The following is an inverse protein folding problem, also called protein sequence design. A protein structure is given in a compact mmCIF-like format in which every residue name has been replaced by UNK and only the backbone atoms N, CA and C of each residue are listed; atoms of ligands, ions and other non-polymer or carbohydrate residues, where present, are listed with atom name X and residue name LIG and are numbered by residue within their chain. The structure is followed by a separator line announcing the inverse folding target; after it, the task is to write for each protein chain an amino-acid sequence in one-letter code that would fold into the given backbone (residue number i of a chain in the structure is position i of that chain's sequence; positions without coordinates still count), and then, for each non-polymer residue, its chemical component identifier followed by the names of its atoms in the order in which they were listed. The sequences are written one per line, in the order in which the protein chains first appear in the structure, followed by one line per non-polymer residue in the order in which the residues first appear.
data_IF_093886154343
#
_entry.id   IF_093886154343
#
_cell.length_a   1.000
_cell.length_b   1.000
_cell.length_c   1.000
_cell.angle_alpha   90.00
_cell.angle_beta   90.00
_cell.angle_gamma   90.00
#
_symmetry.space_group_name_H-M   'P 1'
#
loop_
_entity.id
_entity.type
_entity.pdbx_description
1 polymer ?
#
# COMPACT_ATOMS: atom_id res chain seq x y z
N UNK A 1 -10.36 44.01 2.47
CA UNK A 1 -10.78 44.62 1.73
C UNK A 1 -12.08 44.84 2.18
N UNK A 2 -12.84 45.98 2.27
CA UNK A 2 -13.85 46.19 3.05
C UNK A 2 -15.19 45.70 2.95
N UNK A 3 -15.79 45.28 3.89
CA UNK A 3 -17.32 44.75 3.65
C UNK A 3 -18.25 46.14 3.83
N UNK A 4 -18.42 46.99 3.30
CA UNK A 4 -19.03 48.01 2.94
C UNK A 4 -19.80 48.01 1.61
N UNK A 5 -21.09 47.19 1.85
CA UNK A 5 -22.08 47.08 0.85
C UNK A 5 -23.63 46.42 1.32
N UNK A 6 -23.61 45.45 2.82
CA UNK A 6 -24.70 44.43 2.62
C UNK A 6 -25.90 45.50 3.62
N UNK A 7 -25.93 46.93 3.16
CA UNK A 7 -26.92 47.92 3.87
C UNK A 7 -27.81 48.47 2.48
N UNK A 8 -27.48 48.66 1.56
CA UNK A 8 -27.95 49.13 0.24
C UNK A 8 -29.18 48.23 -0.13
N UNK A 9 -28.69 47.04 -0.28
CA UNK A 9 -29.91 45.87 -0.78
C UNK A 9 -30.76 45.60 0.35
N UNK A 10 -30.65 45.82 1.79
CA UNK A 10 -31.63 46.16 2.68
C UNK A 10 -32.44 47.29 2.94
N UNK A 11 -32.37 48.23 2.11
CA UNK A 11 -33.46 49.38 2.02
C UNK A 11 -34.82 49.43 1.63
N UNK A 12 -34.70 48.86 0.34
CA UNK A 12 -35.92 48.39 -0.56
C UNK A 12 -36.35 47.38 -0.03
N UNK A 13 -36.39 46.59 0.69
CA UNK A 13 -37.28 45.19 0.73
C UNK A 13 -37.87 45.04 1.84
N UNK A 14 -38.91 44.40 1.86
CA UNK A 14 -39.77 44.11 2.86
C UNK A 14 -39.40 42.93 4.12
N UNK A 15 -39.75 43.39 5.33
CA UNK A 15 -38.94 41.91 6.50
C UNK A 15 -39.10 40.82 5.71
N UNK A 16 -40.14 40.47 5.18
CA UNK A 16 -40.25 39.36 4.66
C UNK A 16 -39.22 39.00 3.29
N UNK A 17 -38.95 40.00 2.48
CA UNK A 17 -38.07 39.46 1.66
C UNK A 17 -36.46 39.48 2.29
N UNK A 18 -36.22 40.25 3.15
CA UNK A 18 -35.24 40.06 3.95
C UNK A 18 -34.96 38.86 4.34
N UNK A 19 -36.12 38.53 5.09
CA UNK A 19 -35.96 36.95 6.04
C UNK A 19 -35.79 35.92 4.74
N UNK A 20 -36.37 35.76 3.69
CA UNK A 20 -36.94 35.10 3.14
C UNK A 20 -34.96 34.68 2.17
N UNK A 21 -34.32 35.82 1.80
CA UNK A 21 -33.48 36.00 1.70
C UNK A 21 -32.21 35.28 2.42
N UNK A 22 -32.52 35.72 3.99
CA UNK A 22 -31.13 35.19 4.54
C UNK A 22 -31.22 33.41 4.61
N UNK A 23 -32.89 33.23 5.33
CA UNK A 23 -32.82 31.75 4.64
C UNK A 23 -32.39 31.28 3.51
N UNK A 24 -32.73 31.88 2.75
CA UNK A 24 -32.17 31.15 1.37
C UNK A 24 -30.36 31.10 1.44
N UNK A 25 -29.95 32.23 1.46
CA UNK A 25 -28.34 32.11 1.53
C UNK A 25 -27.56 31.37 2.59
N UNK A 26 -28.95 31.49 3.79
CA UNK A 26 -28.26 30.43 4.63
C UNK A 26 -28.05 28.56 4.18
N UNK A 27 -29.06 28.72 3.24
CA UNK A 27 -29.05 26.94 2.76
C UNK A 27 -28.09 27.04 1.71
N UNK A 28 -27.97 28.10 1.03
CA UNK A 28 -26.71 28.00 -0.15
C UNK A 28 -25.20 27.96 0.39
N UNK A 29 -25.33 28.42 1.50
CA UNK A 29 -24.08 28.06 2.67
C UNK A 29 -23.73 26.73 3.18
N UNK A 30 -24.77 26.04 3.50
CA UNK A 30 -24.79 24.87 3.87
C UNK A 30 -24.71 23.97 3.24
N UNK A 31 -25.44 24.24 1.75
CA UNK A 31 -25.09 23.07 0.65
C UNK A 31 -23.33 23.42 0.45
N UNK A 32 -22.74 24.73 0.09
CA UNK A 32 -21.67 25.02 0.00
C UNK A 32 -20.66 24.19 1.17
N UNK A 33 -20.92 24.10 1.87
CA UNK A 33 -19.68 23.36 2.89
C UNK A 33 -20.26 21.90 3.14
N UNK A 34 -21.61 21.47 2.52
CA UNK A 34 -21.63 20.10 2.28
C UNK A 34 -20.80 19.59 0.99
N UNK A 35 -20.47 20.55 -0.53
CA UNK A 35 -20.21 19.79 -1.41
C UNK A 35 -18.47 20.01 -0.94
N UNK A 36 -17.79 21.08 -0.33
CA UNK A 36 -16.29 21.16 0.21
C UNK A 36 -16.53 19.76 1.32
N UNK A 37 -17.14 19.62 1.96
CA UNK A 37 -16.65 18.37 2.48
C UNK A 37 -16.62 17.10 1.83
N UNK A 38 -17.62 17.08 0.80
CA UNK A 38 -17.37 16.20 -0.73
C UNK A 38 -16.62 15.50 -1.38
N UNK A 39 -15.87 17.14 -1.56
CA UNK A 39 -14.60 17.02 -2.18
C UNK A 39 -13.52 16.41 -1.60
N UNK A 40 -12.89 16.99 -0.51
CA UNK A 40 -11.96 16.86 0.69
C UNK A 40 -12.27 14.72 0.61
N UNK A 41 -13.56 14.22 0.81
CA UNK A 41 -13.74 13.23 1.16
C UNK A 41 -13.31 12.43 -0.03
N UNK A 42 -13.52 13.18 -1.45
CA UNK A 42 -13.24 12.34 -2.55
C UNK A 42 -11.82 12.29 -2.93
N UNK A 43 -11.24 13.22 -2.60
CA UNK A 43 -9.55 13.45 -2.77
C UNK A 43 -8.67 12.07 -2.01
N UNK A 44 -9.64 11.75 -0.85
CA UNK A 44 -9.12 10.53 -0.11
C UNK A 44 -9.26 9.06 -0.15
N UNK A 45 -10.22 9.30 -1.76
CA UNK A 45 -10.44 8.03 -1.97
C UNK A 45 -8.33 7.33 -2.25
N UNK A 46 -8.20 6.27 -1.83
CA UNK A 46 -7.39 5.16 -1.67
C UNK A 46 -6.72 5.30 -3.64
N UNK A 47 -5.90 5.63 -3.64
CA UNK A 47 -4.81 5.65 -4.47
C UNK A 47 -4.82 3.90 -4.93
N UNK A 48 -4.88 3.29 -5.85
CA UNK A 48 -4.15 2.00 -5.88
C UNK A 48 -2.98 2.03 -5.50
N UNK A 49 -2.37 0.87 -4.63
CA UNK A 49 -1.12 0.45 -4.17
C UNK A 49 -0.16 0.68 -5.10
N UNK A 50 -0.40 -0.07 -6.19
CA UNK A 50 0.99 0.12 -6.82
C UNK A 50 1.46 1.68 -7.96
N UNK A 51 -0.08 2.79 -7.56
CA UNK A 51 0.19 3.74 -8.09
C UNK A 51 0.60 4.94 -7.07
N UNK A 52 0.20 4.53 -5.25
CA UNK A 52 0.92 5.01 -4.48
C UNK A 52 2.76 4.80 -4.20
N UNK A 53 3.05 3.42 -4.89
CA UNK A 53 4.51 2.97 -4.72
C UNK A 53 5.19 4.26 -5.43
N UNK A 54 4.25 4.22 -6.74
CA UNK A 54 5.11 4.91 -7.97
C UNK A 54 5.34 6.49 -7.55
N UNK A 55 4.55 6.92 -6.54
CA UNK A 55 4.57 8.18 -6.18
C UNK A 55 5.50 8.42 -4.96
N UNK A 56 5.58 7.46 -4.32
CA UNK A 56 6.87 7.78 -3.17
C UNK A 56 8.05 7.34 -3.60
N UNK A 57 8.16 6.27 -4.87
CA UNK A 57 9.39 6.19 -5.57
C UNK A 57 9.84 7.34 -6.73
N UNK A 58 9.01 8.00 -7.10
CA UNK A 58 9.44 8.91 -8.53
C UNK A 58 9.55 10.56 -6.94
N UNK A 59 8.91 10.79 -5.29
CA UNK A 59 9.40 11.88 -4.80
C UNK A 59 11.35 11.07 -4.20
N UNK A 60 11.25 9.46 -3.18
CA UNK A 60 12.27 9.68 -3.17
C UNK A 60 13.65 9.67 -4.18
N UNK A 61 12.85 9.30 -6.14
CA UNK A 61 14.34 9.72 -6.89
C UNK A 61 14.42 11.29 -6.69
N UNK A 62 13.30 12.07 -6.77
CA UNK A 62 13.74 13.54 -7.12
C UNK A 62 14.32 14.13 -5.18
N UNK A 63 14.05 13.73 -4.34
CA UNK A 63 15.33 13.76 -2.98
C UNK A 63 16.31 13.16 -3.33
N UNK A 64 16.05 12.08 -3.74
CA UNK A 64 18.21 11.89 -4.15
C UNK A 64 18.90 12.96 -5.02
N UNK A 65 18.04 12.99 -6.02
CA UNK A 65 18.71 14.33 -7.39
C UNK A 65 19.19 15.75 -6.53
N UNK A 66 17.79 15.71 -5.64
CA UNK A 66 18.46 17.80 -5.52
C UNK A 66 19.41 17.40 -3.71
N UNK A 67 19.49 16.42 -3.42
CA UNK A 67 20.36 15.97 -2.19
C UNK A 67 22.42 15.56 -2.92
N UNK A 68 22.03 15.03 -4.37
CA UNK A 68 22.98 15.10 -5.51
C UNK A 68 23.51 16.34 -5.99
N UNK A 69 22.66 16.96 -6.35
CA UNK A 69 22.72 18.82 -6.52
C UNK A 69 23.25 19.38 -5.43
N UNK A 70 22.48 19.34 -4.05
CA UNK A 70 23.51 19.83 -2.92
C UNK A 70 24.72 19.28 -2.68
N UNK A 71 24.91 18.09 -2.84
CA UNK A 71 26.30 17.23 -2.39
C UNK A 71 27.08 17.39 -3.35
N UNK A 72 27.27 18.10 -4.94
CA UNK A 72 27.92 18.60 -5.62
C UNK A 72 28.25 20.07 -5.90
N UNK A 73 27.47 20.98 -4.46
CA UNK A 73 27.71 22.22 -4.64
C UNK A 73 28.40 22.41 -3.40
N UNK A 74 28.95 21.35 -2.56
CA UNK A 74 29.79 21.02 -1.35
C UNK A 74 31.25 20.41 -1.54
N UNK A 75 32.48 21.27 -2.12
CA UNK A 75 33.28 20.54 -1.69
C UNK A 75 34.52 20.08 -0.25
N UNK A 76 34.56 18.88 -0.26
CA UNK A 76 35.16 18.63 1.07
C UNK A 76 36.38 18.80 0.94
N UNK A 77 37.53 19.03 2.29
CA UNK A 77 38.91 19.05 2.28
C UNK A 77 39.01 18.15 3.27
N UNK A 78 40.43 17.10 2.99
CA UNK A 78 41.04 16.26 4.05
C UNK A 78 41.67 16.37 5.00
N UNK A 79 41.20 15.05 5.80
CA UNK A 79 42.34 14.55 6.71
C UNK A 79 41.77 13.63 7.48
N UNK A 80 42.64 11.91 8.14
CA UNK A 80 43.67 11.29 7.76
C UNK A 80 43.05 9.48 8.23
N UNK A 81 44.53 8.67 8.69
CA UNK A 81 43.97 7.69 8.34
C UNK A 81 44.86 7.18 10.10
N UNK A 82 43.89 6.59 10.93
CA UNK A 82 45.17 5.89 11.55
C UNK A 82 44.85 4.28 11.65
N UNK A 83 46.12 3.41 12.01
CA UNK A 83 45.83 1.86 11.74
C UNK A 83 45.56 0.96 12.22
N UNK A 84 45.19 -0.05 11.86
CA UNK A 84 44.83 -1.03 12.85
C UNK A 84 45.76 -2.29 12.76
N UNK A 85 46.64 -3.01 13.84
CA UNK A 85 46.80 -4.18 14.13
C UNK A 85 46.33 -4.63 15.36
N UNK A 86 46.39 -6.31 15.71
CA UNK A 86 46.14 -6.77 16.71
C UNK A 86 45.16 -8.28 16.29
N UNK A 87 46.06 -9.52 16.42
CA UNK A 87 45.66 -10.75 15.50
C UNK A 87 45.46 -11.50 17.51
N UNK A 88 44.69 -12.15 17.52
CA UNK A 88 44.81 -13.01 18.50
C UNK A 88 43.53 -14.36 18.59
N UNK A 89 43.58 -15.70 18.28
CA UNK A 89 42.86 -16.82 17.96
C UNK A 89 42.53 -16.88 19.58
N UNK A 90 41.49 -17.86 19.29
CA UNK A 90 40.69 -18.59 21.39
C UNK A 90 39.77 -18.53 21.15
N UNK A 91 39.20 -20.36 20.89
CA UNK A 91 37.86 -20.53 21.07
C UNK A 91 37.31 -20.77 22.07
N UNK A 92 35.90 -21.05 21.97
CA UNK A 92 35.18 -22.00 22.88
C UNK A 92 33.98 -21.48 22.79
N UNK A 93 32.53 -22.31 22.27
CA UNK A 93 31.07 -22.70 23.37
C UNK A 93 30.52 -22.22 23.85
N UNK A 94 28.81 -22.61 23.63
CA UNK A 94 27.80 -21.96 23.79
C UNK A 94 27.86 -22.25 25.24
N UNK A 95 26.93 -21.41 25.94
CA UNK A 95 26.04 -22.00 27.11
C UNK A 95 24.95 -20.90 27.17
N UNK A 96 23.80 -21.46 26.89
CA UNK A 96 22.57 -21.40 27.21
C UNK A 96 21.74 -21.56 28.62
N UNK A 97 21.54 -19.83 29.55
CA UNK A 97 20.55 -20.41 30.52
C UNK A 97 19.95 -19.20 30.95
N UNK A 98 18.96 -19.05 30.32
CA UNK A 98 17.69 -18.51 30.94
C UNK A 98 18.03 -17.15 31.71
N UNK A 99 17.85 -15.96 31.92
CA UNK A 99 16.81 -14.86 32.93
C UNK A 99 16.43 -14.11 32.59
N UNK A 100 14.89 -14.83 32.83
CA UNK A 100 13.44 -13.57 32.84
C UNK A 100 13.73 -12.97 33.39
N UNK A 101 12.73 -11.65 33.49
CA UNK A 101 12.46 -10.40 33.40
C UNK A 101 13.18 -9.22 33.21
N UNK A 102 12.81 -8.33 32.05
CA UNK A 102 12.81 -6.74 32.37
C UNK A 102 12.28 -6.54 31.16
N UNK A 103 10.69 -6.56 31.40
CA UNK A 103 9.95 -6.25 30.72
C UNK A 103 9.31 -4.35 31.27
N UNK A 104 9.86 -3.30 31.00
CA UNK A 104 9.73 -1.93 31.75
C UNK A 104 10.34 -1.01 31.44
N UNK A 105 10.53 -0.74 30.12
CA UNK A 105 11.01 0.95 30.15
C UNK A 105 10.50 1.05 28.77
N UNK A 106 9.30 1.94 28.29
CA UNK A 106 9.12 2.66 27.80
C UNK A 106 9.99 4.05 27.21
N UNK A 107 10.64 3.97 26.43
CA UNK A 107 12.06 5.30 26.67
C UNK A 107 10.88 6.35 25.22
N UNK A 108 10.35 7.12 25.52
CA UNK A 108 10.31 8.40 24.71
C UNK A 108 11.53 9.03 24.11
N UNK A 109 12.00 8.59 23.54
CA UNK A 109 13.08 9.21 22.48
C UNK A 109 12.72 10.67 22.07
N UNK A 110 13.24 11.73 22.65
CA UNK A 110 13.16 12.74 22.19
C UNK A 110 14.07 12.72 20.72
N UNK A 111 12.85 13.24 19.45
CA UNK A 111 13.60 13.21 18.61
C UNK A 111 14.39 14.61 18.13
N UNK A 112 15.68 14.72 17.91
CA UNK A 112 16.69 15.35 17.40
C UNK A 112 16.02 16.13 15.95
N UNK A 113 15.89 16.79 15.93
CA UNK A 113 15.18 17.79 14.19
C UNK A 113 16.02 17.48 13.25
N UNK A 114 17.59 17.11 13.43
CA UNK A 114 18.15 16.99 11.56
C UNK A 114 18.45 15.31 11.43
N UNK A 115 18.27 14.29 12.16
CA UNK A 115 18.91 13.07 11.37
C UNK A 115 17.36 12.45 10.79
N UNK A 116 17.69 11.79 9.26
CA UNK A 116 16.70 11.27 8.83
C UNK A 116 15.94 10.14 9.42
N UNK A 117 14.74 9.98 9.64
CA UNK A 117 13.73 9.69 10.23
C UNK A 117 14.28 7.92 9.62
N UNK A 118 14.61 7.14 10.58
CA UNK A 118 14.95 5.72 10.03
C UNK A 118 13.80 4.96 9.41
N UNK A 119 13.50 4.50 8.42
CA UNK A 119 12.29 3.67 8.11
C UNK A 119 12.07 2.47 8.89
N UNK A 120 12.05 2.20 9.97
CA UNK A 120 11.61 0.99 10.89
C UNK A 120 10.59 0.28 10.05
N UNK A 121 10.91 -0.57 9.51
CA UNK A 121 9.45 -2.07 8.49
C UNK A 121 8.88 -2.05 9.82
N UNK A 122 7.39 -1.76 9.73
CA UNK A 122 6.22 -2.13 10.28
C UNK A 122 6.19 -3.49 10.15
N UNK A 123 5.00 -4.12 10.95
CA UNK A 123 4.93 -5.72 10.64
C UNK A 123 4.01 -5.66 9.70
N UNK A 124 3.35 -4.29 9.16
CA UNK A 124 2.73 -4.54 7.99
C UNK A 124 3.29 -4.22 7.00
N UNK A 125 4.09 -4.17 6.67
CA UNK A 125 5.54 -3.90 5.83
C UNK A 125 6.11 -5.12 5.22
N UNK A 126 6.25 -6.17 5.93
CA UNK A 126 7.13 -7.48 6.07
C UNK A 126 6.36 -8.32 4.86
N UNK A 127 6.43 -8.33 3.76
CA UNK A 127 5.69 -10.02 3.11
C UNK A 127 6.12 -11.01 3.31
N UNK A 128 5.19 -12.08 3.42
CA UNK A 128 5.68 -13.69 3.61
C UNK A 128 6.54 -14.04 2.95
N UNK A 129 7.71 -14.75 3.33
CA UNK A 129 8.40 -15.35 1.68
C UNK A 129 7.14 -16.66 1.26
N UNK A 130 7.93 -16.53 -0.20
CA UNK A 130 7.28 -17.96 -0.79
C UNK A 130 7.43 -19.23 -0.32
N UNK A 131 6.23 -20.17 -0.58
CA UNK A 131 6.39 -21.50 0.03
C UNK A 131 7.89 -22.53 -0.61
N UNK A 132 8.11 -23.10 -0.05
CA UNK A 132 9.72 -24.12 -0.70
C UNK A 132 8.77 -25.39 -0.87
N UNK A 133 7.67 -25.78 -0.44
CA UNK A 133 7.28 -26.67 -0.41
C UNK A 133 5.82 -27.43 -1.73
N UNK A 134 6.39 -28.03 -2.41
CA UNK A 134 5.55 -28.28 -3.54
C UNK A 134 4.11 -28.65 -3.35
N UNK A 135 3.21 -27.66 -4.07
CA UNK A 135 1.93 -27.83 -3.79
C UNK A 135 1.27 -29.10 -4.08
N UNK A 136 0.34 -29.52 -3.25
CA UNK A 136 -0.48 -30.87 -3.62
C UNK A 136 -1.16 -30.51 -5.14
N UNK A 137 -1.55 -31.16 -6.35
CA UNK A 137 -2.37 -30.88 -7.36
C UNK A 137 -3.58 -31.83 -7.06
N UNK A 138 -5.04 -30.82 -7.26
CA UNK A 138 -5.96 -31.38 -6.64
C UNK A 138 -7.12 -31.18 -8.06
N UNK A 139 -8.31 -31.69 -8.42
CA UNK A 139 -9.11 -31.84 -9.13
C UNK A 139 -9.79 -30.86 -9.51
N UNK A 140 -9.95 -29.87 -10.83
CA UNK A 140 -10.45 -28.50 -10.91
C UNK A 140 -12.15 -28.75 -10.61
N UNK A 141 -12.20 -29.75 -10.92
CA UNK A 141 -13.99 -30.24 -11.12
C UNK A 141 -14.64 -30.94 -9.61
N UNK A 142 -13.39 -31.69 -9.39
CA UNK A 142 -14.40 -32.50 -7.95
C UNK A 142 -13.35 -32.04 -6.57
N UNK A 143 -12.40 -31.46 -6.81
CA UNK A 143 -11.29 -30.98 -5.88
C UNK A 143 -10.90 -32.34 -4.91
N UNK A 144 -10.93 -33.46 -5.48
CA UNK A 144 -10.24 -34.92 -4.87
C UNK A 144 -8.48 -34.69 -5.97
N UNK A 145 -7.79 -35.50 -4.82
CA UNK A 145 -6.06 -35.36 -5.45
C UNK A 145 -6.07 -35.78 -7.16
N UNK A 146 -5.43 -34.91 -7.79
CA UNK A 146 -5.34 -35.27 -9.28
C UNK A 146 -4.20 -36.05 -9.58
N UNK A 147 -3.89 -36.67 -9.59
CA UNK A 147 -2.90 -38.01 -10.72
C UNK A 147 -2.44 -36.96 -11.81
N UNK A 148 -3.36 -36.68 -12.80
CA UNK A 148 -3.65 -36.53 -14.15
C UNK A 148 -3.90 -34.74 -14.19
N UNK A 149 -3.36 -34.31 -15.98
CA UNK A 149 -3.47 -33.21 -16.11
C UNK A 149 -3.92 -33.16 -17.34
N UNK A 150 -4.89 -32.53 -18.13
CA UNK A 150 -5.44 -32.54 -19.71
C UNK A 150 -4.26 -31.68 -20.36
N UNK A 151 -3.82 -32.51 -21.29
CA UNK A 151 -2.80 -31.78 -22.74
C UNK A 151 -3.91 -30.75 -23.15
N UNK A 152 -5.40 -30.79 -23.19
CA UNK A 152 -5.63 -30.11 -24.43
C UNK A 152 -6.51 -29.02 -23.50
N UNK A 153 -6.85 -28.86 -22.36
CA UNK A 153 -7.15 -27.91 -21.57
C UNK A 153 -6.48 -27.35 -20.45
N UNK A 154 -5.52 -28.02 -20.12
CA UNK A 154 -4.40 -28.18 -18.64
C UNK A 154 -5.21 -28.10 -17.16
N UNK A 155 -6.50 -28.99 -17.41
CA UNK A 155 -7.32 -29.02 -16.11
C UNK A 155 -6.77 -30.58 -15.80
N UNK A 156 -6.82 -30.15 -14.33
CA UNK A 156 -6.76 -31.52 -13.14
C UNK A 156 -7.95 -32.29 -13.33
N UNK A 157 -7.41 -33.61 -13.31
CA UNK A 157 -8.59 -35.07 -13.14
C UNK A 157 -8.18 -35.93 -12.61
N UNK A 158 -9.05 -36.44 -11.52
CA UNK A 158 -8.90 -37.94 -10.54
C UNK A 158 -9.01 -38.86 -11.65
N UNK A 159 -10.22 -39.21 -12.04
CA UNK A 159 -10.59 -40.49 -12.73
C UNK A 159 -11.13 -40.33 -14.15
N UNK A 160 -11.02 -40.94 -15.38
CA UNK A 160 -11.34 -41.34 -16.43
C UNK A 160 -12.98 -40.93 -16.46
N UNK A 161 -14.09 -40.91 -15.69
CA UNK A 161 -15.00 -40.80 -15.84
C UNK A 161 -15.15 -38.37 -15.87
N UNK A 162 -14.44 -38.12 -15.16
CA UNK A 162 -14.41 -36.50 -14.97
C UNK A 162 -13.65 -36.27 -16.51
N UNK A 163 -12.46 -37.37 -16.88
CA UNK A 163 -11.86 -36.98 -18.32
C UNK A 163 -12.92 -36.72 -19.51
N UNK A 164 -14.06 -37.43 -19.51
CA UNK A 164 -15.02 -38.00 -20.51
C UNK A 164 -15.75 -36.69 -19.91
N UNK A 165 -16.09 -36.65 -19.11
CA UNK A 165 -16.83 -35.14 -18.79
C UNK A 165 -15.99 -33.73 -19.39
N UNK A 166 -14.74 -33.56 -18.93
CA UNK A 166 -14.28 -32.46 -19.30
C UNK A 166 -14.16 -32.39 -21.09
N UNK A 167 -14.21 -33.81 -21.68
CA UNK A 167 -14.27 -33.27 -23.12
C UNK A 167 -15.44 -33.22 -23.75
N UNK A 168 -16.83 -33.05 -23.02
CA UNK A 168 -17.95 -32.63 -23.22
C UNK A 168 -17.97 -31.24 -23.17
N UNK A 169 -17.17 -30.71 -22.51
CA UNK A 169 -17.08 -29.19 -21.98
C UNK A 169 -17.14 -28.12 -23.40
N UNK A 170 -18.19 -27.16 -23.78
CA UNK A 170 -18.58 -26.43 -24.15
C UNK A 170 -17.18 -25.10 -24.34
N UNK A 171 -16.75 -24.58 -25.46
CA UNK A 171 -15.78 -23.60 -25.69
C UNK A 171 -15.62 -22.62 -24.16
N UNK A 172 -14.69 -22.51 -23.42
CA UNK A 172 -14.59 -21.22 -22.73
C UNK A 172 -14.83 -21.78 -20.93
N UNK A 173 -15.62 -22.67 -20.59
CA UNK A 173 -15.92 -23.03 -19.34
C UNK A 173 -14.59 -23.93 -18.92
N UNK A 174 -13.63 -24.57 -19.90
CA UNK A 174 -12.18 -24.56 -19.11
C UNK A 174 -11.59 -23.54 -18.42
N UNK A 175 -11.61 -22.42 -19.36
CA UNK A 175 -11.30 -21.38 -19.15
C UNK A 175 -11.45 -20.72 -18.04
N UNK A 176 -13.22 -20.84 -17.53
CA UNK A 176 -13.61 -20.75 -16.59
C UNK A 176 -13.11 -21.28 -15.27
N UNK A 177 -13.03 -22.75 -15.18
CA UNK A 177 -12.46 -23.45 -14.04
C UNK A 177 -10.98 -22.77 -14.07
N UNK A 178 -9.70 -22.52 -14.64
CA UNK A 178 -8.46 -22.20 -15.08
C UNK A 178 -8.68 -20.86 -13.97
N UNK A 179 -9.93 -20.28 -14.37
CA UNK A 179 -9.47 -18.55 -13.72
C UNK A 179 -9.77 -18.75 -12.13
N UNK A 180 -10.38 -20.11 -11.59
CA UNK A 180 -10.98 -20.00 -10.47
C UNK A 180 -9.44 -20.30 -9.48
N UNK A 181 -8.52 -21.17 -10.13
CA UNK A 181 -7.28 -21.49 -9.78
C UNK A 181 -6.46 -20.63 -10.01
N UNK A 182 -6.58 -19.80 -10.71
CA UNK A 182 -5.47 -18.34 -10.70
C UNK A 182 -4.66 -18.92 -12.19
N UNK A 183 -5.30 -19.44 -12.83
CA UNK A 183 -3.98 -19.75 -13.84
C UNK A 183 -4.70 -19.67 -15.63
N UNK A 184 -6.21 -18.88 -15.44
CA UNK A 184 -7.04 -18.33 -16.71
C UNK A 184 -6.06 -17.49 -17.04
N UNK A 185 -5.79 -17.49 -18.67
CA UNK A 185 -4.86 -16.53 -19.27
C UNK A 185 -5.76 -16.09 -20.05
N UNK A 186 -6.56 -14.94 -20.13
CA UNK A 186 -7.36 -13.78 -20.80
C UNK A 186 -6.56 -13.38 -21.84
N UNK A 187 -6.19 -13.69 -23.37
CA UNK A 187 -5.73 -12.99 -24.39
C UNK A 187 -6.54 -11.32 -24.29
N UNK A 188 -5.36 -10.18 -24.05
CA UNK A 188 -6.32 -9.05 -24.17
C UNK A 188 -5.99 -8.69 -25.41
#
# INVERSE_FOLDING_TARGET
MTKMSSNLSRRNKSLKQILQAEREAAMRAAGQKFKERKNKEGEKKGRLVGAALQAVARREERERLAKEEAAKSETPVAHEEIKAEGDGKGDLEIKAEETAQKAESGEKEEEDPGAPKRDIPSYSSVEAPPSLRPAKKYCDVTGLIAPYTDPKSGLRYHSVEVYEIIKQFGPGVDNAYLSLRGDGSQIK
#
